data_IF_750085928624
#
_entry.id   IF_750085928624
#
_cell.length_a   1.000
_cell.length_b   1.000
_cell.length_c   1.000
_cell.angle_alpha   90.00
_cell.angle_beta   90.00
_cell.angle_gamma   90.00
#
_symmetry.space_group_name_H-M   'P 1'
#
loop_
_entity.id
_entity.type
_entity.pdbx_description
1 polymer ?
#
# COMPACT_ATOMS: atom_id res chain seq x y z
N UNK A 1 -35.29 -2.13 -51.56
CA UNK A 1 -33.81 -2.75 -51.45
C UNK A 1 -32.83 -2.39 -49.90
N UNK A 2 -32.86 -3.12 -49.17
CA UNK A 2 -32.45 -3.35 -48.05
C UNK A 2 -31.06 -2.94 -48.12
N UNK A 3 -30.38 -1.27 -47.20
CA UNK A 3 -28.94 -1.45 -46.93
C UNK A 3 -28.33 -2.85 -46.30
N UNK A 4 -27.36 -3.17 -46.54
CA UNK A 4 -26.49 -3.98 -45.51
C UNK A 4 -25.80 -3.06 -44.60
N UNK A 5 -26.11 -2.96 -43.18
CA UNK A 5 -24.82 -2.49 -42.65
C UNK A 5 -24.45 -3.51 -41.79
N UNK A 6 -22.31 -3.03 -42.28
CA UNK A 6 -21.34 -3.64 -42.05
C UNK A 6 -20.87 -3.67 -40.41
N UNK A 7 -21.08 -4.69 -39.87
CA UNK A 7 -20.73 -4.43 -37.98
C UNK A 7 -19.25 -4.48 -38.29
N UNK A 8 -18.55 -3.36 -37.88
CA UNK A 8 -16.90 -3.61 -37.56
C UNK A 8 -17.08 -4.46 -36.28
N UNK A 9 -16.78 -5.87 -36.48
CA UNK A 9 -15.99 -6.38 -35.22
C UNK A 9 -14.63 -5.96 -35.10
N UNK A 10 -14.73 -5.08 -33.48
CA UNK A 10 -13.46 -5.01 -32.89
C UNK A 10 -12.81 -5.93 -32.65
N UNK A 11 -11.54 -6.17 -32.70
CA UNK A 11 -10.44 -7.25 -32.57
C UNK A 11 -10.49 -7.21 -30.71
N UNK A 12 -11.07 -8.36 -30.24
CA UNK A 12 -10.79 -8.70 -28.55
C UNK A 12 -8.70 -8.60 -28.64
N UNK A 13 -8.80 -7.78 -27.99
CA UNK A 13 -6.98 -7.54 -27.36
C UNK A 13 -6.95 -8.64 -26.31
N UNK A 14 -6.33 -9.83 -27.00
CA UNK A 14 -6.00 -10.81 -25.95
C UNK A 14 -5.31 -10.16 -24.55
N UNK A 15 -5.81 -10.16 -23.53
CA UNK A 15 -4.93 -9.88 -21.88
C UNK A 15 -4.04 -11.70 -22.11
N UNK A 16 -2.83 -11.10 -22.04
CA UNK A 16 -1.67 -12.19 -21.82
C UNK A 16 -1.96 -12.93 -21.20
N UNK A 17 -1.70 -14.52 -21.26
CA UNK A 17 -1.80 -15.58 -20.31
C UNK A 17 -1.02 -15.89 -19.60
N UNK A 18 -0.67 -14.90 -18.26
CA UNK A 18 0.25 -15.44 -17.27
C UNK A 18 -0.30 -14.76 -16.26
N UNK A 19 -1.70 -14.19 -15.82
CA UNK A 19 -2.11 -13.40 -14.63
C UNK A 19 -3.14 -14.44 -13.86
N UNK A 20 -2.90 -15.84 -13.70
CA UNK A 20 -4.11 -16.60 -13.01
C UNK A 20 -3.46 -17.49 -12.41
N UNK A 21 -2.68 -16.94 -11.75
CA UNK A 21 -1.94 -18.11 -10.39
C UNK A 21 -2.19 -17.94 -9.08
N UNK A 22 -2.48 -16.96 -8.30
CA UNK A 22 -2.26 -16.42 -7.69
C UNK A 22 -4.02 -15.27 -6.94
N UNK A 23 -4.87 -15.74 -7.72
CA UNK A 23 -6.32 -15.35 -6.70
C UNK A 23 -6.57 -16.30 -5.74
N UNK A 24 -7.02 -15.40 -4.33
CA UNK A 24 -7.29 -16.24 -3.77
C UNK A 24 -8.57 -16.89 -3.75
N UNK A 25 -8.70 -18.24 -3.16
CA UNK A 25 -9.95 -18.76 -2.89
C UNK A 25 -11.11 -17.76 -2.25
N UNK A 26 -12.31 -17.86 -2.44
CA UNK A 26 -13.22 -17.18 -1.57
C UNK A 26 -13.60 -17.48 0.07
N UNK A 27 -13.36 -15.76 0.31
CA UNK A 27 -13.32 -16.27 1.85
C UNK A 27 -11.63 -16.10 2.18
N UNK A 28 -10.78 -16.53 1.42
CA UNK A 28 -8.62 -16.51 1.91
C UNK A 28 -8.07 -15.34 1.32
N UNK A 29 -8.82 -14.05 1.10
CA UNK A 29 -8.49 -12.80 0.47
C UNK A 29 -7.97 -11.75 1.53
N UNK A 30 -6.76 -11.23 1.29
CA UNK A 30 -6.62 -10.16 2.64
C UNK A 30 -7.93 -9.68 3.43
N UNK A 31 -8.56 -9.10 2.65
CA UNK A 31 -10.02 -8.34 3.16
C UNK A 31 -10.48 -9.75 4.27
N UNK A 32 -10.78 -11.00 3.50
CA UNK A 32 -11.61 -11.48 4.27
C UNK A 32 -10.83 -12.21 5.52
N UNK A 33 -9.60 -12.70 5.45
CA UNK A 33 -9.03 -12.84 6.72
C UNK A 33 -8.07 -11.53 7.86
N UNK A 34 -8.08 -10.61 6.76
CA UNK A 34 -7.32 -9.27 7.55
C UNK A 34 -7.61 -8.07 7.37
N UNK A 35 -8.53 -8.24 7.86
CA UNK A 35 -9.87 -6.85 7.93
C UNK A 35 -8.74 -5.45 8.43
N UNK A 36 -8.33 -5.88 9.47
CA UNK A 36 -7.09 -4.56 10.08
C UNK A 36 -6.37 -4.28 8.87
N UNK A 37 -6.00 -5.21 8.48
CA UNK A 37 -4.82 -4.72 7.66
C UNK A 37 -5.48 -3.90 6.25
N UNK A 38 -6.49 -4.68 5.50
CA UNK A 38 -7.37 -3.93 4.53
C UNK A 38 -7.41 -2.60 4.89
N UNK A 39 -7.97 -2.39 5.83
CA UNK A 39 -8.47 -1.20 6.15
C UNK A 39 -7.13 -0.09 6.24
N UNK A 40 -6.07 -0.61 5.95
CA UNK A 40 -4.63 0.07 5.96
C UNK A 40 -3.80 -0.21 4.51
N UNK A 41 -4.94 -0.44 3.44
CA UNK A 41 -4.65 -0.76 1.89
C UNK A 41 -4.43 0.86 1.45
N UNK A 42 -3.37 1.32 1.10
CA UNK A 42 -3.31 2.71 0.05
C UNK A 42 -4.19 2.83 -0.77
N UNK A 43 -4.79 4.18 -1.18
CA UNK A 43 -6.27 4.16 -1.16
C UNK A 43 -5.72 4.46 -3.26
N UNK A 44 -4.84 5.16 -3.57
CA UNK A 44 -4.55 5.31 -4.98
C UNK A 44 -2.91 4.77 -5.30
N UNK A 45 -2.21 3.91 -4.37
CA UNK A 45 -0.89 3.58 -4.81
C UNK A 45 -0.61 2.42 -5.52
N UNK A 46 -1.48 1.39 -5.45
CA UNK A 46 -1.56 -0.19 -5.51
C UNK A 46 -2.48 0.40 -7.10
N UNK A 47 -2.70 0.81 -7.97
CA UNK A 47 -3.80 0.64 -8.78
C UNK A 47 -5.01 0.12 -9.04
N UNK A 48 -5.24 -0.48 -9.87
CA UNK A 48 -6.78 -1.48 -9.72
C UNK A 48 -6.80 -2.78 -9.05
N UNK A 49 -5.70 -2.66 -8.03
CA UNK A 49 -5.64 -4.18 -7.16
C UNK A 49 -6.56 -3.58 -6.30
N UNK A 50 -7.17 -4.44 -5.79
CA UNK A 50 -7.72 -4.43 -4.49
C UNK A 50 -7.56 -5.66 -3.17
N UNK A 51 -7.45 -5.26 -2.02
CA UNK A 51 -7.41 -6.41 -1.00
C UNK A 51 -8.00 -7.74 -1.07
N UNK A 52 -9.45 -7.43 -1.99
CA UNK A 52 -10.28 -9.15 -2.32
C UNK A 52 -9.83 -9.91 -3.28
N UNK A 53 -8.37 -8.89 -3.87
CA UNK A 53 -7.83 -9.79 -4.38
C UNK A 53 -6.24 -10.31 -4.67
N UNK A 54 -5.75 -10.11 -3.34
CA UNK A 54 -4.45 -10.08 -2.65
C UNK A 54 -4.51 -11.78 -1.94
N UNK A 55 -3.44 -12.27 -2.34
CA UNK A 55 -3.49 -13.94 -1.00
C UNK A 55 -2.60 -12.81 0.14
N UNK A 56 -3.13 -13.08 1.09
CA UNK A 56 -1.90 -12.81 2.20
C UNK A 56 -1.08 -13.18 2.29
N UNK A 57 -0.82 -14.53 2.24
CA UNK A 57 0.81 -15.08 2.47
C UNK A 57 1.57 -14.34 0.81
N UNK A 58 1.25 -13.81 0.11
CA UNK A 58 2.38 -13.09 -0.82
C UNK A 58 3.38 -12.05 -0.65
N UNK A 59 4.57 -12.29 -1.22
CA UNK A 59 5.71 -11.79 -0.65
C UNK A 59 5.98 -9.92 -2.29
N UNK A 60 4.97 -10.58 -2.66
CA UNK A 60 4.60 -9.33 -3.28
C UNK A 60 4.20 -7.66 -2.64
N UNK A 61 5.27 -6.64 -2.91
CA UNK A 61 4.88 -5.66 -2.37
C UNK A 61 3.73 -5.01 -2.28
N UNK A 62 3.17 -3.92 -1.99
CA UNK A 62 2.11 -3.25 -1.25
C UNK A 62 2.13 -1.81 -0.83
N UNK A 63 1.18 -0.57 -1.24
CA UNK A 63 1.53 0.51 -0.61
C UNK A 63 0.78 0.34 0.37
N UNK A 64 0.77 1.07 1.82
CA UNK A 64 0.22 0.52 2.63
C UNK A 64 -0.13 2.10 3.35
N UNK A 65 -1.16 2.40 4.16
CA UNK A 65 -1.08 4.03 4.90
C UNK A 65 -2.04 3.56 6.34
N UNK A 66 -1.47 4.11 6.97
CA UNK A 66 -2.24 3.95 8.58
C UNK A 66 -2.96 5.08 8.67
N UNK A 67 -3.91 5.08 9.57
CA UNK A 67 -4.87 6.29 10.02
C UNK A 67 -4.30 7.09 11.45
N UNK A 68 -2.88 7.17 11.43
CA UNK A 68 -2.55 7.85 12.55
C UNK A 68 -1.80 9.42 12.30
N UNK A 69 -1.69 9.18 10.82
CA UNK A 69 -1.28 10.20 10.32
C UNK A 69 -1.24 10.48 8.73
N UNK A 70 -1.28 11.13 8.00
CA UNK A 70 -1.56 11.05 6.36
C UNK A 70 0.00 11.12 5.41
N UNK A 71 0.52 11.35 6.42
CA UNK A 71 2.22 11.01 5.67
C UNK A 71 2.67 9.40 6.14
N UNK A 72 2.00 8.70 6.96
CA UNK A 72 2.40 7.42 7.44
C UNK A 72 1.85 6.24 6.26
N UNK A 73 2.75 6.50 4.74
CA UNK A 73 2.67 5.85 3.75
C UNK A 73 4.17 4.90 3.61
N UNK A 74 4.11 3.71 3.58
CA UNK A 74 4.78 2.81 3.28
C UNK A 74 4.52 1.48 2.27
N UNK A 75 5.69 1.15 1.74
CA UNK A 75 5.39 -0.16 1.01
C UNK A 75 6.21 -1.77 2.12
N UNK A 76 5.70 -2.66 2.18
CA UNK A 76 5.79 -3.63 2.18
C UNK A 76 4.69 -5.08 1.83
N UNK A 77 5.22 -6.29 1.83
CA UNK A 77 4.84 -7.15 1.44
C UNK A 77 4.12 -7.82 1.75
N UNK A 78 2.64 -8.41 1.36
CA UNK A 78 1.00 -8.79 2.48
C UNK A 78 1.62 -10.06 3.22
N UNK A 79 2.92 -10.71 2.98
CA UNK A 79 2.74 -11.52 4.10
C UNK A 79 3.90 -10.70 5.64
N UNK A 80 4.53 -9.85 4.82
CA UNK A 80 5.23 -8.94 5.93
C UNK A 80 4.03 -8.66 6.85
N UNK A 81 2.50 -8.27 6.77
CA UNK A 81 1.92 -7.67 7.39
C UNK A 81 0.78 -8.82 7.95
N UNK A 82 0.46 -9.79 7.49
CA UNK A 82 0.22 -10.90 8.56
C UNK A 82 0.74 -11.52 9.26
N UNK A 83 1.77 -12.11 8.37
CA UNK A 83 2.40 -13.17 9.31
C UNK A 83 3.51 -12.82 10.03
N UNK A 84 3.75 -11.71 9.46
CA UNK A 84 5.35 -11.04 10.47
C UNK A 84 4.64 -10.24 11.12
N UNK A 85 3.33 -9.38 11.50
CA UNK A 85 2.71 -8.72 11.99
C UNK A 85 3.65 -7.55 12.04
N UNK A 86 4.14 -6.86 10.79
CA UNK A 86 4.71 -5.71 10.95
C UNK A 86 3.99 -4.40 11.05
N UNK A 87 4.02 -3.85 11.64
CA UNK A 87 2.91 -2.67 12.05
C UNK A 87 3.55 -1.43 11.29
N UNK A 88 2.72 -0.04 11.70
CA UNK A 88 3.00 0.97 11.00
C UNK A 88 4.45 1.35 11.20
N UNK A 89 5.45 1.66 10.47
CA UNK A 89 7.01 1.64 11.08
C UNK A 89 6.83 3.30 11.35
N UNK A 90 6.36 4.38 11.41
CA UNK A 90 6.56 5.55 11.70
C UNK A 90 5.63 5.79 12.84
N UNK A 91 4.53 4.76 12.92
CA UNK A 91 4.35 4.93 15.01
C UNK A 91 4.87 4.33 15.72
N UNK A 92 5.73 3.15 14.92
CA UNK A 92 6.89 2.53 15.85
C UNK A 92 8.08 3.25 16.19
N UNK A 93 8.72 4.51 15.57
CA UNK A 93 9.99 5.33 15.80
C UNK A 93 10.63 4.40 14.58
N UNK A 94 10.40 3.69 13.90
CA UNK A 94 11.83 2.96 12.92
C UNK A 94 12.05 3.89 11.65
N UNK A 95 11.15 5.27 10.92
CA UNK A 95 10.77 6.01 10.34
C UNK A 95 10.83 6.97 10.97
N UNK A 96 11.36 8.17 10.09
CA UNK A 96 10.95 9.95 10.57
C UNK A 96 10.02 10.16 9.41
N UNK A 97 9.09 10.99 9.89
CA UNK A 97 7.96 11.40 8.77
C UNK A 97 8.11 13.01 9.26
N UNK A 98 7.00 14.06 8.88
CA UNK A 98 7.22 15.22 9.38
C UNK A 98 6.25 15.48 10.68
N UNK A 99 5.15 14.10 11.12
CA UNK A 99 4.25 14.50 11.45
C UNK A 99 5.02 13.46 12.83
N UNK A 100 6.30 12.78 12.96
CA UNK A 100 6.74 12.32 13.62
C UNK A 100 8.05 12.35 14.19
N UNK A 101 8.65 13.46 13.86
CA UNK A 101 9.69 14.47 13.53
C UNK A 101 9.92 14.99 15.18
N UNK A 102 11.68 15.34 15.36
CA UNK A 102 11.91 15.65 17.08
C UNK A 102 11.12 17.23 17.04
N UNK A 103 11.59 18.15 15.94
CA UNK A 103 10.81 18.94 15.89
C UNK A 103 9.46 19.31 16.06
N UNK A 104 8.43 18.21 15.35
CA UNK A 104 6.83 17.87 15.90
C UNK A 104 6.53 17.82 16.91
N UNK A 105 7.12 16.76 17.41
CA UNK A 105 7.12 15.59 18.79
C UNK A 105 7.23 16.62 19.76
N UNK A 106 8.43 17.06 19.58
CA UNK A 106 9.13 17.67 20.74
C UNK A 106 9.83 19.07 20.31
N UNK A 107 8.97 20.44 20.22
CA UNK A 107 9.78 21.42 19.95
C UNK A 107 10.27 22.08 20.62
N UNK A 108 10.32 22.50 21.97
CA UNK A 108 11.08 22.79 22.65
C UNK A 108 12.36 21.93 22.84
N UNK A 109 12.91 21.01 22.61
CA UNK A 109 13.49 20.05 22.69
C UNK A 109 14.93 20.32 21.60
N UNK A 110 13.55 20.42 20.51
CA UNK A 110 14.22 20.59 18.88
C UNK A 110 15.47 22.51 19.06
N UNK A 111 14.17 22.94 19.44
CA UNK A 111 14.62 24.62 19.50
C UNK A 111 16.59 24.30 20.57
N UNK A 112 16.84 23.20 21.17
CA UNK A 112 17.74 23.11 22.03
C UNK A 112 19.22 22.51 21.15
N UNK A 113 18.68 22.51 19.79
CA UNK A 113 19.61 21.57 18.39
C UNK A 113 20.74 22.95 18.44
N UNK A 114 21.79 22.87 18.63
CA UNK A 114 23.13 23.50 17.94
C UNK A 114 23.16 23.86 16.49
N UNK A 115 23.28 24.85 16.08
CA UNK A 115 22.87 25.73 14.46
C UNK A 115 24.33 24.97 14.14
N UNK A 116 25.42 24.81 14.49
CA UNK A 116 26.63 24.56 13.91
C UNK A 116 27.16 23.56 14.08
N UNK A 117 27.06 22.47 15.53
CA UNK A 117 27.81 21.64 15.97
C UNK A 117 27.50 20.32 15.46
N UNK A 118 26.69 20.11 15.25
CA UNK A 118 26.06 18.66 14.84
C UNK A 118 26.31 18.25 12.85
N UNK A 119 27.64 19.38 12.67
CA UNK A 119 27.57 18.13 10.93
C UNK A 119 26.57 18.40 9.80
N UNK A 120 27.30 18.77 8.66
CA UNK A 120 26.19 18.94 7.52
C UNK A 120 24.89 17.84 7.83
N UNK A 121 23.52 18.25 7.92
CA UNK A 121 22.85 17.69 7.38
C UNK A 121 21.70 17.65 6.55
#
# INVERSE_FOLDING_TARGET
MRLRVGVVLGKTGGVSSAVQRFRPKHGESLADLFSDMAAQWHPTKNGDMSPSEVNPGTTQRFWWKCSAADDHEWQVSAVGRTHRSSGCPFCTGRKVTRSNSLATLFPEIAAEWHPTKNGDL
#
